data_IF_850119017288
#
_entry.id   IF_850119017288
#
_cell.length_a   1.000
_cell.length_b   1.000
_cell.length_c   1.000
_cell.angle_alpha   90.00
_cell.angle_beta   90.00
_cell.angle_gamma   90.00
#
_symmetry.space_group_name_H-M   'P 1'
#
loop_
_entity.id
_entity.type
_entity.pdbx_description
1 polymer ?
#
# COMPACT_ATOMS: atom_id res chain seq x y z
N UNK A 1 -22.03 -22.29 -33.25
CA UNK A 1 -23.00 -21.37 -33.39
C UNK A 1 -22.97 -20.79 -31.64
N UNK A 2 -22.48 -21.73 -30.30
CA UNK A 2 -22.41 -21.31 -29.71
C UNK A 2 -21.14 -19.83 -29.31
N UNK A 3 -20.29 -20.06 -30.31
CA UNK A 3 -18.82 -18.86 -30.22
C UNK A 3 -19.22 -17.80 -30.60
N UNK A 4 -20.11 -17.23 -31.34
CA UNK A 4 -20.52 -15.95 -32.14
C UNK A 4 -21.09 -15.44 -30.67
N UNK A 5 -21.85 -15.95 -30.07
CA UNK A 5 -22.90 -15.52 -29.35
C UNK A 5 -22.16 -14.88 -27.67
N UNK A 6 -21.07 -16.05 -27.14
CA UNK A 6 -20.36 -15.05 -26.67
C UNK A 6 -19.09 -14.01 -26.84
N UNK A 7 -18.32 -14.11 -27.91
CA UNK A 7 -17.61 -12.51 -28.76
C UNK A 7 -18.68 -11.64 -28.26
N UNK A 8 -19.92 -11.38 -29.16
CA UNK A 8 -20.95 -10.23 -29.06
C UNK A 8 -21.11 -9.97 -27.42
N UNK A 9 -21.66 -10.87 -26.65
CA UNK A 9 -21.95 -10.25 -24.88
C UNK A 9 -19.77 -9.55 -24.50
N UNK A 10 -19.26 -10.07 -25.37
CA UNK A 10 -18.25 -9.64 -24.77
C UNK A 10 -17.55 -8.53 -24.93
N UNK A 11 -17.90 -8.21 -26.26
CA UNK A 11 -18.08 -7.09 -26.81
C UNK A 11 -19.21 -5.97 -26.03
N UNK A 12 -20.21 -6.12 -25.60
CA UNK A 12 -20.90 -5.31 -25.13
C UNK A 12 -20.35 -4.76 -24.34
N UNK A 13 -20.03 -5.65 -22.84
CA UNK A 13 -19.89 -5.01 -21.91
C UNK A 13 -18.48 -4.27 -21.76
N UNK A 14 -17.35 -4.35 -23.01
CA UNK A 14 -16.27 -3.37 -23.19
C UNK A 14 -16.84 -2.07 -23.71
N UNK A 15 -17.88 -2.29 -24.46
CA UNK A 15 -18.24 -1.15 -25.15
C UNK A 15 -19.15 -0.18 -24.41
N UNK A 16 -20.13 -1.16 -23.02
CA UNK A 16 -20.38 -0.61 -22.70
C UNK A 16 -20.35 0.52 -21.50
N UNK A 17 -18.89 0.41 -20.86
CA UNK A 17 -18.06 1.08 -20.28
C UNK A 17 -17.97 2.56 -21.07
N UNK A 18 -17.30 3.09 -22.60
CA UNK A 18 -17.35 3.69 -23.29
C UNK A 18 -18.51 4.56 -23.58
N UNK A 19 -20.12 3.60 -23.81
CA UNK A 19 -20.92 4.41 -24.11
C UNK A 19 -22.13 4.62 -23.02
N UNK A 20 -21.53 4.27 -21.99
CA UNK A 20 -21.85 5.07 -20.35
C UNK A 20 -20.88 6.13 -19.76
N UNK A 21 -19.91 6.53 -20.80
CA UNK A 21 -19.04 7.54 -19.98
C UNK A 21 -18.11 7.11 -19.01
N UNK A 22 -18.20 5.81 -18.79
CA UNK A 22 -17.06 5.61 -17.83
C UNK A 22 -15.95 6.12 -18.22
N UNK A 23 -15.35 5.84 -19.32
CA UNK A 23 -14.02 5.86 -19.93
C UNK A 23 -14.21 6.55 -20.69
N UNK A 24 -13.41 7.37 -21.11
CA UNK A 24 -12.87 8.22 -22.82
C UNK A 24 -11.99 7.39 -23.48
N UNK A 25 -11.54 6.51 -23.32
CA UNK A 25 -11.20 5.31 -24.79
C UNK A 25 -12.12 4.65 -25.24
N UNK A 26 -12.32 4.89 -26.30
CA UNK A 26 -13.12 3.80 -27.01
C UNK A 26 -12.28 2.81 -27.68
N UNK A 27 -12.72 1.84 -27.02
CA UNK A 27 -12.46 0.28 -27.27
C UNK A 27 -12.29 -0.37 -28.77
N UNK A 28 -12.91 0.23 -29.84
CA UNK A 28 -13.21 -0.46 -30.91
C UNK A 28 -12.25 0.40 -31.88
N UNK A 29 -11.67 1.69 -31.57
CA UNK A 29 -10.54 2.25 -32.04
C UNK A 29 -9.28 2.16 -31.70
N UNK A 30 -9.23 1.59 -30.85
CA UNK A 30 -7.62 0.74 -29.97
C UNK A 30 -7.83 -0.54 -30.45
N UNK A 31 -8.67 -1.41 -31.02
CA UNK A 31 -8.45 -2.65 -30.75
C UNK A 31 -8.56 -3.23 -29.75
N UNK A 32 -8.70 -2.82 -28.47
CA UNK A 32 -8.79 -3.13 -26.89
C UNK A 32 -9.03 -4.65 -26.88
N UNK A 33 -8.31 -5.72 -26.49
CA UNK A 33 -9.08 -7.20 -26.04
C UNK A 33 -9.55 -7.27 -24.98
N UNK A 34 -10.79 -8.35 -25.34
CA UNK A 34 -11.79 -8.16 -23.42
C UNK A 34 -10.89 -8.78 -22.54
N UNK A 35 -10.41 -9.70 -22.74
CA UNK A 35 -10.09 -10.74 -21.71
C UNK A 35 -8.94 -10.02 -21.06
N UNK A 36 -8.34 -8.77 -21.50
CA UNK A 36 -7.41 -7.29 -20.78
C UNK A 36 -8.22 -7.36 -19.23
N UNK A 37 -9.76 -6.63 -19.05
CA UNK A 37 -10.71 -6.47 -18.37
C UNK A 37 -11.48 -7.55 -17.55
N UNK A 38 -11.58 -8.70 -17.91
CA UNK A 38 -12.51 -9.46 -17.36
C UNK A 38 -12.01 -10.89 -17.68
N UNK A 39 -10.63 -11.35 -16.86
CA UNK A 39 -9.80 -12.84 -16.96
C UNK A 39 -10.68 -13.69 -16.42
N UNK A 40 -11.24 -14.63 -16.36
CA UNK A 40 -11.43 -15.76 -15.85
C UNK A 40 -11.06 -16.48 -14.25
N UNK A 41 -9.77 -16.82 -15.07
CA UNK A 41 -8.76 -16.99 -14.15
C UNK A 41 -8.08 -15.83 -12.95
N UNK A 42 -8.72 -14.82 -13.06
CA UNK A 42 -8.22 -13.63 -11.87
C UNK A 42 -9.42 -13.38 -10.85
N UNK A 43 -9.15 -14.45 -10.00
CA UNK A 43 -10.26 -14.50 -8.47
C UNK A 43 -9.55 -13.60 -7.33
N UNK A 44 -10.09 -12.10 -7.71
CA UNK A 44 -9.29 -11.33 -6.78
C UNK A 44 -10.68 -9.95 -6.56
N UNK A 45 -10.85 -9.58 -5.73
CA UNK A 45 -12.05 -8.48 -5.46
C UNK A 45 -10.93 -6.79 -6.61
N UNK A 46 -11.81 -6.43 -7.28
CA UNK A 46 -11.65 -5.08 -7.37
C UNK A 46 -10.43 -4.14 -6.72
N UNK A 47 -9.40 -3.70 -7.48
CA UNK A 47 -9.08 -2.62 -6.88
C UNK A 47 -9.32 -1.17 -7.16
N UNK A 48 -10.16 -0.48 -6.52
CA UNK A 48 -10.80 0.94 -6.92
C UNK A 48 -9.91 2.24 -6.50
N UNK A 49 -9.16 2.54 -7.48
CA UNK A 49 -8.22 3.87 -6.97
C UNK A 49 -8.67 4.95 -7.92
N UNK A 50 -8.91 5.59 -7.19
CA UNK A 50 -9.55 7.36 -7.64
C UNK A 50 -8.66 7.83 -6.94
N UNK A 51 -8.57 9.22 -7.98
CA UNK A 51 -6.91 10.32 -8.07
C UNK A 51 -8.12 11.48 -7.61
N UNK A 52 -7.31 12.43 -6.82
CA UNK A 52 -7.75 13.73 -6.20
C UNK A 52 -6.24 14.32 -6.08
N UNK A 53 -6.58 15.94 -6.41
CA UNK A 53 -5.69 16.53 -5.66
C UNK A 53 -5.85 16.82 -4.49
N UNK A 54 -4.33 16.63 -3.89
CA UNK A 54 -3.81 16.17 -2.59
C UNK A 54 -4.32 17.33 -1.56
N UNK A 55 -4.91 18.36 -2.02
CA UNK A 55 -5.44 19.60 -0.85
C UNK A 55 -6.78 19.52 -1.02
N UNK A 56 -7.64 18.94 -1.51
CA UNK A 56 -8.49 19.12 -0.97
C UNK A 56 -9.36 16.94 -1.09
N UNK A 57 -7.96 16.39 -1.07
CA UNK A 57 -8.51 14.73 -0.79
C UNK A 57 -9.80 14.63 1.05
N UNK A 58 -9.59 15.98 1.54
CA UNK A 58 -9.95 15.15 3.04
C UNK A 58 -11.43 15.85 3.11
N UNK A 59 -11.53 16.32 1.63
CA UNK A 59 -13.15 16.73 1.79
C UNK A 59 -14.08 15.70 0.81
N UNK A 60 -12.79 14.98 0.79
CA UNK A 60 -13.55 13.65 -0.31
C UNK A 60 -13.87 12.32 1.12
N UNK A 61 -13.09 12.41 1.59
CA UNK A 61 -13.39 11.16 2.43
C UNK A 61 -14.37 12.02 3.63
N UNK A 62 -14.43 13.18 3.56
CA UNK A 62 -15.77 13.76 4.87
C UNK A 62 -17.00 13.20 4.08
N UNK A 63 -16.63 13.93 2.53
CA UNK A 63 -18.16 13.57 1.66
C UNK A 63 -18.84 12.23 2.33
N UNK A 64 -17.64 11.31 1.95
CA UNK A 64 -17.73 9.82 2.22
C UNK A 64 -18.62 9.70 3.44
N UNK A 65 -17.60 10.00 4.38
CA UNK A 65 -18.30 9.73 5.09
C UNK A 65 -19.95 10.05 6.19
N UNK A 66 -20.15 11.65 5.28
CA UNK A 66 -21.31 12.01 5.40
C UNK A 66 -22.72 11.19 4.56
N UNK A 67 -22.14 10.55 3.31
CA UNK A 67 -22.50 10.20 2.62
C UNK A 67 -23.51 8.67 3.23
N UNK A 68 -22.48 7.62 3.49
CA UNK A 68 -22.62 6.49 3.91
C UNK A 68 -23.06 6.50 5.40
N UNK A 69 -22.50 7.28 6.65
CA UNK A 69 -22.77 7.20 7.74
C UNK A 69 -20.98 6.74 8.58
N UNK A 70 -21.09 7.78 9.16
CA UNK A 70 -19.87 7.65 10.39
C UNK A 70 -19.16 6.43 10.84
N UNK A 71 -20.29 5.29 11.29
CA UNK A 71 -20.19 4.12 11.58
C UNK A 71 -20.02 2.76 10.57
N UNK A 72 -20.19 3.50 9.32
CA UNK A 72 -20.31 2.79 7.94
C UNK A 72 -18.77 2.66 7.35
N UNK A 73 -18.16 3.58 7.54
CA UNK A 73 -16.34 3.93 6.73
C UNK A 73 -15.68 4.12 8.44
N UNK A 74 -14.40 3.41 7.58
CA UNK A 74 -13.26 3.57 8.25
C UNK A 74 -11.97 3.17 7.14
N UNK A 75 -10.90 4.03 8.00
CA UNK A 75 -9.59 3.85 7.23
C UNK A 75 -8.83 2.73 7.86
N UNK A 76 -7.67 1.99 6.90
CA UNK A 76 -7.08 0.73 6.80
C UNK A 76 -5.91 1.30 7.74
N UNK A 77 -5.56 0.33 8.51
CA UNK A 77 -4.48 -0.01 9.43
C UNK A 77 -3.17 -0.51 8.70
N UNK A 78 -2.36 0.18 8.39
CA UNK A 78 -0.47 -0.20 8.07
C UNK A 78 0.13 -0.25 9.04
N UNK A 79 0.97 -1.07 8.88
CA UNK A 79 2.21 -2.14 10.13
C UNK A 79 3.01 -1.73 9.81
N UNK A 80 4.05 -0.78 9.90
CA UNK A 80 5.54 -0.64 9.77
C UNK A 80 6.14 -1.55 10.30
N UNK A 81 6.65 -2.72 9.43
CA UNK A 81 7.71 -3.79 9.80
C UNK A 81 8.67 -3.43 9.91
N UNK A 82 9.82 -3.64 10.83
CA UNK A 82 11.33 -3.98 11.17
C UNK A 82 12.19 -4.35 10.58
N UNK A 83 12.56 -3.22 9.01
CA UNK A 83 13.70 -3.50 8.34
C UNK A 83 14.65 -4.14 8.83
N UNK A 84 15.72 -4.80 8.07
CA UNK A 84 16.93 -5.10 8.47
C UNK A 84 17.85 -4.16 9.21
N UNK A 85 17.98 -3.07 8.29
CA UNK A 85 18.95 -2.02 8.85
C UNK A 85 18.15 -0.99 10.11
N UNK A 86 16.83 -1.26 10.18
CA UNK A 86 15.84 -0.84 11.50
C UNK A 86 16.10 -1.77 12.46
N UNK A 87 16.23 -2.63 12.16
CA UNK A 87 16.28 -4.00 13.72
C UNK A 87 17.75 -4.12 13.88
N UNK A 88 18.74 -3.69 13.30
CA UNK A 88 20.30 -3.25 13.53
C UNK A 88 20.25 -2.37 14.82
N UNK A 89 19.24 -1.21 14.23
CA UNK A 89 19.79 0.48 15.18
C UNK A 89 18.64 0.56 16.12
N UNK A 90 17.95 -0.55 16.12
CA UNK A 90 16.63 -0.42 17.36
C UNK A 90 17.47 -1.53 18.41
N UNK A 91 17.92 -2.86 17.85
CA UNK A 91 18.94 -4.12 19.00
C UNK A 91 19.67 -3.47 19.59
N UNK A 92 20.81 -2.35 18.52
CA UNK A 92 21.86 -1.58 19.43
C UNK A 92 21.63 -0.27 20.46
N UNK A 93 20.73 0.17 19.88
CA UNK A 93 20.18 1.29 21.51
C UNK A 93 19.79 0.09 22.26
N UNK A 94 18.93 -1.20 22.53
CA UNK A 94 18.79 -2.12 23.42
C UNK A 94 19.82 -2.54 23.96
N UNK A 95 20.78 -2.72 23.47
CA UNK A 95 22.13 -3.31 23.93
C UNK A 95 23.06 -1.94 24.30
N UNK A 96 22.57 -1.21 24.61
CA UNK A 96 23.45 -0.23 25.09
C UNK A 96 25.09 0.35 24.09
N UNK A 97 24.68 -0.16 23.20
CA UNK A 97 26.06 0.52 22.25
C UNK A 97 25.84 1.82 21.07
N UNK A 98 27.19 2.15 21.46
CA UNK A 98 27.17 3.42 20.87
C UNK A 98 26.18 3.86 19.22
N UNK A 99 26.11 5.24 19.14
CA UNK A 99 25.14 5.05 17.68
C UNK A 99 25.92 4.30 16.48
N UNK A 100 27.48 5.32 16.84
CA UNK A 100 28.91 4.91 15.72
C UNK A 100 28.76 3.85 15.35
N UNK A 101 29.08 2.91 16.44
CA UNK A 101 29.74 1.30 16.08
C UNK A 101 28.51 0.72 15.51
N UNK A 102 26.97 1.03 15.56
CA UNK A 102 26.02 0.63 15.15
C UNK A 102 25.65 1.16 14.21
N UNK A 103 25.74 2.38 13.15
CA UNK A 103 25.51 2.81 12.16
C UNK A 103 26.54 2.08 11.36
N UNK A 104 27.95 2.11 11.42
CA UNK A 104 28.79 1.27 10.47
C UNK A 104 28.49 0.13 10.43
N UNK A 105 27.69 -0.85 11.09
CA UNK A 105 27.07 -2.25 11.02
C UNK A 105 26.42 -1.87 10.16
N UNK A 106 24.96 -1.07 10.63
CA UNK A 106 23.73 -1.02 9.79
C UNK A 106 24.40 -0.38 7.95
N UNK A 107 24.90 0.33 7.82
CA UNK A 107 25.38 0.89 6.84
C UNK A 107 26.05 -0.24 5.98
N UNK A 108 26.46 -1.88 6.56
CA UNK A 108 27.21 -2.53 5.24
C UNK A 108 26.49 -3.00 4.96
N UNK A 109 24.87 -3.20 5.32
CA UNK A 109 23.64 -4.35 4.72
C UNK A 109 23.63 -3.33 3.39
N UNK A 110 23.62 -3.90 2.34
CA UNK A 110 23.10 -3.08 1.01
C UNK A 110 22.04 -2.47 0.73
N UNK A 111 22.10 -1.45 -0.38
CA UNK A 111 20.67 -0.68 -0.30
C UNK A 111 21.07 -0.33 -1.67
N UNK A 112 19.81 -0.22 -1.98
CA UNK A 112 19.45 0.32 -4.11
C UNK A 112 18.23 -0.24 -4.09
N UNK A 113 17.80 0.42 -5.29
CA UNK A 113 16.50 -0.23 -6.47
C UNK A 113 15.88 -1.59 -5.79
N UNK A 114 16.98 -2.78 -6.16
CA UNK A 114 16.78 -3.75 -6.24
C UNK A 114 17.14 -4.56 -4.34
N UNK A 115 17.24 -3.69 -3.66
CA UNK A 115 17.86 -4.27 -2.14
C UNK A 115 16.62 -3.63 -1.04
N UNK A 116 15.67 -3.17 -1.41
CA UNK A 116 14.57 -2.63 -0.90
C UNK A 116 14.23 -3.49 0.85
N UNK A 117 13.78 -5.18 0.28
CA UNK A 117 13.88 -5.64 0.87
C UNK A 117 14.80 -6.96 1.53
N UNK A 118 16.00 -6.31 1.57
CA UNK A 118 17.05 -7.44 1.74
C UNK A 118 16.76 -7.85 3.61
N UNK A 119 16.52 -9.12 3.65
CA UNK A 119 16.70 -9.58 4.91
C UNK A 119 18.07 -9.55 5.41
N UNK A 120 18.68 -9.83 6.63
CA UNK A 120 20.01 -9.62 7.35
C UNK A 120 20.84 -11.39 7.15
N UNK A 121 20.04 -12.22 6.77
CA UNK A 121 20.67 -13.41 6.03
C UNK A 121 21.13 -13.04 5.09
N UNK A 122 20.48 -12.79 3.90
CA UNK A 122 20.56 -12.05 2.52
C UNK A 122 22.20 -10.77 2.77
N UNK A 123 22.02 -10.03 3.48
CA UNK A 123 22.76 -9.09 3.64
C UNK A 123 24.15 -9.94 4.04
N UNK A 124 24.06 -10.72 5.07
CA UNK A 124 25.59 -11.69 5.29
C UNK A 124 26.32 -12.18 4.58
N UNK A 125 25.05 -12.97 2.78
CA UNK A 125 25.71 -13.37 2.13
C UNK A 125 26.12 -12.42 1.11
N UNK A 126 25.80 -11.35 1.30
CA UNK A 126 26.40 -10.38 -0.14
C UNK A 126 27.56 -9.38 0.16
N UNK A 127 27.62 -9.07 1.43
CA UNK A 127 28.24 -7.62 2.03
C UNK A 127 29.30 -9.04 2.95
N UNK A 128 30.80 -9.12 2.47
CA UNK A 128 31.75 -9.65 2.70
C UNK A 128 32.23 -8.80 4.10
N UNK A 129 32.09 -7.64 4.38
CA UNK A 129 32.59 -6.76 5.54
C UNK A 129 31.69 -7.24 6.93
N UNK A 130 30.02 -7.12 6.55
CA UNK A 130 29.25 -7.61 7.17
C UNK A 130 29.33 -9.05 8.01
N UNK A 131 29.63 -10.14 7.11
CA UNK A 131 30.14 -11.41 7.11
C UNK A 131 31.38 -11.37 7.98
N UNK A 132 32.34 -10.54 7.99
CA UNK A 132 33.73 -10.82 8.25
C UNK A 132 33.54 -10.42 9.97
N UNK A 133 32.94 -9.19 9.88
CA UNK A 133 32.49 -8.66 11.75
C UNK A 133 31.73 -9.15 12.36
N UNK A 134 30.77 -10.10 11.51
CA UNK A 134 30.11 -11.06 12.18
C UNK A 134 30.73 -12.23 12.84
N UNK A 135 31.71 -12.41 11.93
CA UNK A 135 32.72 -13.61 12.64
C UNK A 135 33.69 -13.57 13.49
N UNK A 136 34.50 -12.15 13.36
CA UNK A 136 35.72 -11.90 14.46
C UNK A 136 35.32 -10.96 15.58
N UNK A 137 34.02 -10.56 15.56
CA UNK A 137 33.79 -9.47 16.57
C UNK A 137 32.32 -9.88 17.16
N UNK A 138 32.41 -10.86 18.88
CA UNK A 138 31.23 -11.09 19.70
C UNK A 138 30.13 -10.39 20.11
N UNK A 139 30.34 -8.35 19.72
CA UNK A 139 29.58 -8.19 20.11
C UNK A 139 28.37 -7.70 18.70
N UNK A 140 28.68 -8.05 17.74
CA UNK A 140 28.29 -7.59 16.32
C UNK A 140 27.38 -9.21 16.01
N UNK A 141 27.89 -10.10 16.21
CA UNK A 141 27.62 -11.31 16.56
C UNK A 141 25.83 -11.13 17.44
N UNK A 142 26.00 -10.91 18.05
CA UNK A 142 25.26 -10.85 19.22
C UNK A 142 23.98 -9.80 18.67
N UNK A 143 24.49 -9.06 18.10
CA UNK A 143 23.78 -8.05 17.42
C UNK A 143 22.96 -8.19 16.79
N UNK A 144 23.32 -9.05 15.68
CA UNK A 144 23.00 -9.39 14.14
C UNK A 144 21.93 -9.84 14.61
N UNK A 145 22.40 -11.48 15.62
CA UNK A 145 21.85 -12.26 15.69
C UNK A 145 20.14 -11.87 16.71
N UNK A 146 20.50 -11.27 17.56
CA UNK A 146 19.06 -10.41 18.18
C UNK A 146 18.19 -9.84 16.95
N UNK A 147 18.88 -8.83 15.88
CA UNK A 147 18.49 -8.18 15.11
C UNK A 147 17.51 -9.00 13.75
N UNK A 148 18.12 -10.16 13.88
CA UNK A 148 17.06 -11.38 12.60
C UNK A 148 16.49 -11.76 13.70
N UNK A 149 15.99 -12.05 14.80
CA UNK A 149 14.87 -12.11 15.70
C UNK A 149 14.03 -11.73 15.75
N UNK A 150 14.12 -9.97 15.32
CA UNK A 150 13.23 -8.78 15.54
C UNK A 150 13.16 -8.68 13.64
N UNK A 151 13.57 -9.02 12.86
CA UNK A 151 13.70 -8.54 11.33
C UNK A 151 12.24 -8.94 11.13
N UNK A 152 11.61 -8.05 10.42
CA UNK A 152 10.12 -8.27 9.89
C UNK A 152 8.36 -8.12 11.27
N UNK A 153 9.10 -8.43 12.14
CA UNK A 153 8.11 -8.08 13.35
C UNK A 153 7.41 -6.65 12.91
N UNK A 154 5.93 -6.21 12.96
CA UNK A 154 5.47 -4.76 13.63
C UNK A 154 6.60 -3.80 14.65
N UNK A 155 6.22 -2.95 14.36
CA UNK A 155 6.71 -2.02 15.15
C UNK A 155 6.10 -0.91 15.27
N UNK A 156 5.35 -0.42 14.36
CA UNK A 156 4.25 0.54 14.99
C UNK A 156 2.81 0.38 13.95
N UNK A 157 1.94 0.86 14.45
CA UNK A 157 0.39 1.04 14.07
C UNK A 157 0.57 2.44 12.89
N UNK A 158 0.35 2.78 11.68
CA UNK A 158 -0.15 3.97 10.98
C UNK A 158 -1.27 3.73 10.52
N UNK A 159 -2.63 4.74 10.06
CA UNK A 159 -2.85 4.76 8.75
C UNK A 159 -2.75 4.85 7.33
N UNK A 160 -3.19 3.61 6.44
CA UNK A 160 -3.14 4.05 5.55
C UNK A 160 -3.43 5.48 4.61
N UNK A 161 -2.22 5.63 3.90
CA UNK A 161 -2.75 7.06 3.18
C UNK A 161 -3.90 7.57 2.36
N UNK A 162 -4.76 6.11 1.49
CA UNK A 162 -5.16 6.42 0.90
C UNK A 162 -6.60 5.60 0.92
N UNK A 163 -6.53 3.95 1.57
CA UNK A 163 -7.62 3.40 1.73
C UNK A 163 -8.51 3.38 2.73
N UNK A 164 -9.60 3.29 1.92
CA UNK A 164 -10.70 3.51 2.79
C UNK A 164 -11.90 2.23 3.06
N UNK A 165 -12.35 1.76 3.58
CA UNK A 165 -13.37 0.53 3.47
C UNK A 165 -14.95 1.37 3.83
N UNK A 166 -15.80 0.85 2.99
CA UNK A 166 -16.92 1.38 2.89
C UNK A 166 -17.86 0.32 2.99
N UNK A 167 -18.76 0.09 4.38
CA UNK A 167 -19.64 -1.21 4.48
C UNK A 167 -21.02 -0.93 4.33
N UNK A 168 -22.20 -1.56 4.15
CA UNK A 168 -23.38 -1.53 3.95
C UNK A 168 -23.85 -1.88 5.53
N UNK A 169 -23.25 -2.67 6.76
CA UNK A 169 -23.63 -2.32 8.09
C UNK A 169 -22.91 -2.11 8.62
N UNK A 170 -22.45 -1.43 9.94
CA UNK A 170 -21.88 -0.48 10.55
C UNK A 170 -20.26 -1.75 10.41
N UNK A 171 -18.96 -0.68 10.55
CA UNK A 171 -17.70 -1.49 10.28
C UNK A 171 -17.40 -2.41 11.51
N UNK A 172 -17.99 -2.05 12.71
CA UNK A 172 -17.69 -2.78 14.06
C UNK A 172 -18.22 -4.21 13.96
N UNK A 173 -19.39 -4.06 12.89
CA UNK A 173 -19.86 -5.77 12.77
C UNK A 173 -19.52 -6.84 11.94
N UNK A 174 -18.34 -6.40 11.20
CA UNK A 174 -17.05 -6.72 10.02
C UNK A 174 -15.80 -7.15 11.16
N UNK A 175 -14.73 -5.68 11.65
CA UNK A 175 -13.65 -6.01 11.78
C UNK A 175 -13.84 -4.99 13.23
N UNK A 176 -12.93 -5.48 14.36
CA UNK A 176 -12.57 -4.61 15.15
C UNK A 176 -11.85 -3.13 14.37
N UNK A 177 -12.72 -2.20 15.29
CA UNK A 177 -12.19 -0.62 15.13
C UNK A 177 -10.88 -0.02 16.60
N UNK A 178 -10.18 0.70 15.79
CA UNK A 178 -9.05 1.20 16.89
C UNK A 178 -9.23 2.74 16.32
N UNK A 179 -8.75 3.40 17.48
CA UNK A 179 -8.66 5.23 16.84
C UNK A 179 -6.89 5.49 16.62
N UNK A 180 -6.70 5.69 15.91
CA UNK A 180 -5.58 6.42 15.79
C UNK A 180 -5.06 7.80 15.35
N UNK A 181 -4.78 8.80 16.06
CA UNK A 181 -5.29 10.15 16.31
C UNK A 181 -6.22 10.38 16.54
N UNK A 182 -7.18 11.14 15.56
CA UNK A 182 -8.85 11.27 15.19
C UNK A 182 -9.20 10.57 14.22
N UNK A 183 -8.84 9.72 13.73
CA UNK A 183 -9.05 8.57 12.54
C UNK A 183 -9.73 7.64 13.11
N UNK A 184 -10.94 7.07 12.89
CA UNK A 184 -10.51 5.60 12.57
C UNK A 184 -10.44 4.47 11.69
N UNK A 185 -9.73 3.53 12.37
CA UNK A 185 -9.27 2.84 11.43
C UNK A 185 -9.35 1.19 11.76
N UNK A 186 -9.75 0.25 10.78
CA UNK A 186 -9.45 -1.05 11.18
C UNK A 186 -8.11 -1.84 11.58
N UNK A 187 -8.65 -2.98 12.28
CA UNK A 187 -7.01 -3.15 13.39
C UNK A 187 -6.72 -4.68 12.16
N UNK A 188 -7.28 -4.64 11.05
CA UNK A 188 -7.02 -5.71 10.48
C UNK A 188 -5.86 -5.17 9.16
N UNK A 189 -4.96 -5.59 8.78
CA UNK A 189 -4.42 -5.10 7.30
C UNK A 189 -5.39 -5.45 6.12
N UNK A 190 -5.23 -5.07 5.25
CA UNK A 190 -5.90 -4.88 3.70
C UNK A 190 -5.95 -6.56 3.18
N UNK A 191 -4.99 -7.16 3.15
CA UNK A 191 -5.33 -8.30 2.81
C UNK A 191 -6.26 -9.24 3.42
N UNK A 192 -6.50 -9.14 5.00
CA UNK A 192 -7.42 -9.93 5.85
C UNK A 192 -8.79 -9.11 5.30
N UNK A 193 -9.05 -7.48 5.70
CA UNK A 193 -10.08 -7.49 5.07
C UNK A 193 -10.67 -7.81 3.38
N UNK A 194 -9.47 -7.86 2.77
CA UNK A 194 -9.81 -8.55 1.38
C UNK A 194 -10.92 -10.23 1.98
N UNK A 195 -9.90 -11.01 2.37
CA UNK A 195 -10.55 -12.31 2.53
C UNK A 195 -11.72 -12.14 3.14
N UNK A 196 -12.06 -11.25 3.89
CA UNK A 196 -13.72 -11.03 4.73
C UNK A 196 -14.40 -10.66 3.36
N UNK A 197 -14.37 -9.99 2.14
CA UNK A 197 -15.04 -9.66 1.73
C UNK A 197 -14.99 -8.57 1.59
N UNK A 198 -14.27 -7.59 2.26
CA UNK A 198 -14.49 -6.40 2.40
C UNK A 198 -13.91 -5.11 1.06
N UNK A 199 -14.73 -4.75 0.78
CA UNK A 199 -14.00 -3.72 -0.83
C UNK A 199 -13.30 -2.38 0.04
N UNK A 200 -12.05 -2.42 -0.49
CA UNK A 200 -10.82 -1.32 -0.54
C UNK A 200 -11.71 -0.67 -1.62
N UNK A 201 -11.56 0.88 -0.95
CA UNK A 201 -11.33 2.13 -1.91
C UNK A 201 -10.17 2.82 -1.57
N UNK A 202 -8.73 3.42 -2.79
CA UNK A 202 -8.17 4.37 -2.64
C UNK A 202 -8.51 5.16 -2.91
N UNK A 203 -8.03 6.40 -2.37
CA UNK A 203 -8.54 7.50 -2.26
C UNK A 203 -6.97 8.64 -2.36
N UNK A 204 -6.41 8.53 -3.32
CA UNK A 204 -5.30 8.62 -3.83
C UNK A 204 -4.84 10.51 -3.92
N UNK A 205 -4.01 11.14 -3.04
CA UNK A 205 -4.07 12.57 -3.26
C UNK A 205 -2.68 12.77 -4.09
N UNK A 206 -2.80 13.11 -5.12
CA UNK A 206 -1.55 13.54 -5.88
C UNK A 206 -1.41 15.02 -6.45
N UNK A 207 -0.50 15.40 -5.96
CA UNK A 207 0.06 16.84 -5.86
C UNK A 207 0.25 16.95 -7.76
N UNK A 208 0.62 16.00 -8.86
CA UNK A 208 0.44 16.36 -9.85
C UNK A 208 -1.40 16.80 -10.67
N UNK A 209 -2.09 16.23 -10.25
CA UNK A 209 -3.71 16.98 -10.23
C UNK A 209 -3.54 18.42 -9.88
N UNK A 210 -3.18 18.50 -8.51
CA UNK A 210 -2.92 19.76 -7.86
C UNK A 210 -2.42 20.93 -8.49
N UNK A 211 -1.33 20.53 -9.40
CA UNK A 211 -0.05 21.42 -9.99
C UNK A 211 -0.86 21.70 -11.29
N UNK A 212 -1.37 20.68 -12.38
CA UNK A 212 -1.96 20.76 -13.58
C UNK A 212 -3.79 21.70 -13.31
N UNK A 213 -3.72 21.58 -12.13
CA UNK A 213 -5.33 22.05 -12.20
C UNK A 213 -4.82 23.70 -12.15
N UNK A 214 -3.87 24.38 -11.32
CA UNK A 214 -3.33 25.28 -10.84
C UNK A 214 -2.67 25.99 -12.35
N UNK A 215 -2.28 25.37 -12.55
CA UNK A 215 -1.57 25.93 -13.84
C UNK A 215 -2.44 26.31 -15.20
N UNK A 216 -3.68 25.34 -15.40
CA UNK A 216 -4.92 25.52 -15.69
C UNK A 216 -5.61 26.51 -15.34
N UNK A 217 -6.02 27.01 -14.10
CA UNK A 217 -6.38 27.62 -13.91
C UNK A 217 -5.72 29.16 -14.24
N UNK A 218 -4.58 29.33 -13.58
CA UNK A 218 -4.20 30.66 -14.27
C UNK A 218 -3.71 30.75 -15.16
N UNK A 219 -3.62 29.62 -16.56
CA UNK A 219 -3.71 29.93 -18.13
C UNK A 219 -5.07 30.34 -18.47
N UNK A 220 -6.05 30.77 -17.49
CA UNK A 220 -7.30 31.30 -17.68
C UNK A 220 -7.19 32.95 -16.98
N UNK A 221 -6.64 32.95 -16.37
CA UNK A 221 -6.58 34.31 -15.75
C UNK A 221 -6.05 35.31 -16.42
N UNK A 222 -5.00 35.17 -17.75
CA UNK A 222 -4.33 35.66 -18.39
C UNK A 222 -4.43 35.93 -19.81
#
# INVERSE_FOLDING_TARGET
LHSTSRRQRQMCIRDRSYCLEITDIDPMKYDLYFERFLNPERVSMPDIDMDFGDTRRGEVVEYVRKKYGDDHVAQIVTFGTMAARAAIRDVGRALNMTYAEVDVVAKLVPAGPGALHITLQEALKLSKQLADMYREEPKVKKLIDTAMALEGMPRHASTHAAGVVITKLPVYEYVPLARNDDAVVCQYVMTTLEELGLLKMDFLGLRNLTAVSYTHLRAHET
#
